data_IF_968769081287
#
_entry.id   IF_968769081287
#
_cell.length_a   1.000
_cell.length_b   1.000
_cell.length_c   1.000
_cell.angle_alpha   90.00
_cell.angle_beta   90.00
_cell.angle_gamma   90.00
#
_symmetry.space_group_name_H-M   'P 1'
#
loop_
_entity.id
_entity.type
_entity.pdbx_description
1 polymer ?
#
# COMPACT_ATOMS: atom_id res chain seq x y z
N UNK A 1 0.12 -5.29 4.31
CA UNK A 1 0.82 -4.31 4.62
C UNK A 1 1.84 -4.73 4.66
N UNK A 2 3.00 -3.70 4.98
CA UNK A 2 4.53 -4.01 5.55
C UNK A 2 5.01 -3.18 6.86
N UNK A 3 5.60 -4.09 7.58
CA UNK A 3 6.15 -3.95 8.85
C UNK A 3 7.58 -2.97 8.70
N UNK A 4 7.53 -1.60 9.03
CA UNK A 4 9.14 -1.34 8.59
C UNK A 4 9.87 -1.11 10.11
N UNK A 5 11.25 -1.48 10.30
CA UNK A 5 11.38 -1.61 11.08
C UNK A 5 12.28 -0.84 12.27
N UNK A 6 11.65 0.93 11.59
CA UNK A 6 11.65 1.81 12.55
C UNK A 6 10.50 2.09 12.89
N UNK A 7 9.39 2.69 11.59
CA UNK A 7 8.26 2.92 12.02
C UNK A 7 7.17 2.30 11.90
N UNK A 8 6.87 0.91 12.40
CA UNK A 8 6.01 0.34 12.20
C UNK A 8 5.22 -0.25 11.32
N UNK A 9 3.80 -0.33 10.93
CA UNK A 9 2.78 -1.28 10.30
C UNK A 9 2.33 0.18 9.13
N UNK A 10 2.62 -0.28 7.89
CA UNK A 10 2.41 0.82 6.82
C UNK A 10 1.93 -0.17 5.76
N UNK A 11 1.04 0.51 4.59
CA UNK A 11 0.85 0.50 3.78
C UNK A 11 2.28 0.88 2.74
N UNK A 12 2.26 -0.72 1.79
CA UNK A 12 3.33 -0.44 0.94
C UNK A 12 3.66 0.52 0.07
N UNK A 13 4.72 1.36 0.20
CA UNK A 13 4.97 2.98 -1.03
C UNK A 13 6.12 3.34 -0.03
N UNK A 14 6.63 4.92 -0.98
CA UNK A 14 7.38 5.50 -1.52
C UNK A 14 7.10 6.71 -2.11
N UNK A 15 8.85 7.47 -2.31
CA UNK A 15 8.61 8.18 -2.99
C UNK A 15 8.95 7.84 -4.55
N UNK A 16 8.08 8.97 -5.28
CA UNK A 16 7.89 8.66 -7.00
C UNK A 16 9.38 9.05 -7.05
N UNK A 17 9.80 8.23 -8.44
CA UNK A 17 10.74 8.80 -9.28
C UNK A 17 10.58 9.58 -10.14
N UNK A 18 11.71 10.61 -10.77
CA UNK A 18 11.45 11.46 -11.98
C UNK A 18 10.88 10.86 -12.86
N UNK A 19 9.83 11.84 -13.38
CA UNK A 19 8.76 11.13 -14.74
C UNK A 19 7.99 9.81 -14.58
N UNK A 20 7.98 9.33 -13.15
CA UNK A 20 7.20 8.13 -12.89
C UNK A 20 5.52 8.37 -12.36
N UNK A 21 4.64 7.99 -13.36
CA UNK A 21 3.28 7.89 -12.64
C UNK A 21 3.04 6.99 -11.32
N UNK A 22 1.91 7.58 -10.64
CA UNK A 22 2.17 7.42 -9.26
C UNK A 22 1.84 5.96 -9.14
N UNK A 23 0.51 5.31 -9.93
CA UNK A 23 0.51 3.82 -9.94
C UNK A 23 1.60 3.12 -10.40
N UNK A 24 2.56 3.81 -11.25
CA UNK A 24 3.83 2.64 -11.65
C UNK A 24 4.63 2.62 -10.49
N UNK A 25 4.69 3.92 -9.58
CA UNK A 25 5.59 3.78 -8.25
C UNK A 25 4.38 3.07 -7.71
N UNK A 26 3.46 3.04 -7.27
CA UNK A 26 2.53 2.40 -6.65
C UNK A 26 2.88 0.86 -6.21
N UNK A 27 2.75 0.42 -7.40
CA UNK A 27 3.31 -0.90 -8.07
C UNK A 27 4.83 -1.36 -8.07
N UNK A 28 5.44 -0.37 -8.03
CA UNK A 28 6.95 -0.84 -7.67
C UNK A 28 7.46 -0.80 -6.62
N UNK A 29 6.64 0.18 -5.46
CA UNK A 29 7.09 -0.04 -4.40
C UNK A 29 6.55 -1.62 -3.53
N UNK A 30 5.03 -1.66 -4.01
CA UNK A 30 4.36 -2.95 -3.82
C UNK A 30 5.72 -4.40 -3.93
N UNK A 31 5.97 -4.16 -5.23
CA UNK A 31 7.00 -5.43 -5.55
C UNK A 31 8.45 -5.14 -4.71
N UNK A 32 8.68 -4.29 -4.71
CA UNK A 32 10.22 -4.15 -3.98
C UNK A 32 9.47 -4.20 -2.31
N UNK A 33 9.19 -4.16 -1.60
CA UNK A 33 8.77 -4.50 -0.21
C UNK A 33 7.70 -5.72 0.13
N UNK A 34 7.05 -5.98 -0.88
CA UNK A 34 6.45 -7.60 -0.52
C UNK A 34 6.67 -9.05 -1.48
N UNK A 35 7.34 -8.30 -2.49
CA UNK A 35 7.72 -9.19 -3.56
C UNK A 35 6.32 -9.55 -4.56
N UNK A 36 5.59 -9.09 -3.92
CA UNK A 36 4.02 -9.10 -4.98
C UNK A 36 3.82 -8.46 -6.07
N UNK A 37 2.75 -9.01 -7.25
CA UNK A 37 2.89 -7.61 -8.14
C UNK A 37 1.07 -7.93 -8.31
N UNK A 38 0.62 -6.92 -8.63
CA UNK A 38 -0.56 -6.60 -8.61
C UNK A 38 -1.14 -5.58 -9.96
N UNK A 39 -2.25 -5.34 -10.32
CA UNK A 39 -2.82 -4.37 -11.18
C UNK A 39 -3.52 -3.31 -10.35
N UNK A 40 -2.97 -2.15 -10.81
CA UNK A 40 -3.24 -0.80 -10.38
C UNK A 40 -4.60 -0.73 -11.16
N UNK A 41 -5.79 -0.41 -9.89
CA UNK A 41 -7.04 -0.53 -10.31
C UNK A 41 -7.72 1.15 -10.38
N UNK A 42 -7.11 1.58 -9.65
CA UNK A 42 -7.57 3.62 -8.93
C UNK A 42 -6.95 3.95 -8.56
N UNK A 43 -6.49 5.45 -8.51
CA UNK A 43 -5.88 6.11 -8.07
C UNK A 43 -6.89 7.58 -7.33
N UNK A 44 -6.76 7.78 -5.92
CA UNK A 44 -6.68 8.80 -5.36
C UNK A 44 -5.99 10.08 -5.33
N UNK A 45 -5.85 10.97 -5.40
CA UNK A 45 -5.07 12.44 -4.76
C UNK A 45 -5.07 13.15 -3.83
N UNK A 46 -6.38 13.33 -3.22
CA UNK A 46 -7.06 14.09 -2.36
C UNK A 46 -7.32 13.43 -0.93
N UNK A 47 -7.18 12.09 -1.08
CA UNK A 47 -6.94 11.04 -0.20
C UNK A 47 -5.99 11.42 1.24
N UNK A 48 -5.18 11.66 1.17
CA UNK A 48 -4.06 11.97 1.86
C UNK A 48 -3.12 13.21 1.50
N UNK A 49 -2.87 13.97 2.48
CA UNK A 49 -2.17 15.39 2.15
C UNK A 49 -1.02 15.07 1.52
N UNK A 50 -0.44 15.73 0.16
CA UNK A 50 0.70 15.66 -0.61
C UNK A 50 1.26 14.53 -0.87
N UNK A 51 0.36 13.26 -1.37
CA UNK A 51 0.23 11.68 -1.98
C UNK A 51 -0.56 11.44 -2.63
N UNK A 52 -0.60 10.11 -3.07
CA UNK A 52 -1.48 9.71 -3.78
C UNK A 52 -1.36 8.01 -3.38
N UNK A 53 -2.64 7.94 -3.34
CA UNK A 53 -3.27 6.66 -2.71
C UNK A 53 -3.96 5.57 -3.93
N UNK A 54 -3.23 4.48 -4.05
CA UNK A 54 -3.47 3.33 -5.67
C UNK A 54 -4.01 2.32 -4.77
N UNK A 55 -5.42 2.03 -5.20
CA UNK A 55 -6.14 0.41 -5.30
C UNK A 55 -5.62 -0.27 -5.93
N UNK A 56 -4.83 -1.37 -5.53
CA UNK A 56 -3.68 -2.24 -6.23
C UNK A 56 -4.72 -3.23 -6.06
N UNK A 57 -5.41 -4.67 -6.82
CA UNK A 57 -5.71 -5.39 -6.79
C UNK A 57 -4.62 -6.64 -7.38
N UNK A 58 -4.73 -7.75 -6.51
CA UNK A 58 -3.95 -8.88 -6.31
C UNK A 58 -4.07 -10.07 -6.26
N UNK A 59 -3.64 -11.20 -7.61
CA UNK A 59 -4.21 -12.53 -7.53
C UNK A 59 -3.35 -13.43 -7.12
N UNK A 60 -3.19 -13.61 -5.72
CA UNK A 60 -2.33 -14.33 -4.81
C UNK A 60 -3.16 -14.42 -3.41
N UNK A 61 -3.57 -15.76 -3.00
CA UNK A 61 -3.96 -16.65 -1.76
C UNK A 61 -4.30 -15.50 -0.40
N UNK A 62 -5.07 -15.35 0.34
CA UNK A 62 -4.95 -14.63 1.16
C UNK A 62 -4.18 -15.48 2.50
N UNK A 63 -3.57 -15.55 3.05
CA UNK A 63 -2.84 -16.17 4.32
C UNK A 63 -2.04 -15.53 5.88
N UNK A 64 -2.89 -16.56 7.02
CA UNK A 64 -2.41 -15.93 8.14
C UNK A 64 -1.09 -15.73 8.46
N UNK A 65 -0.22 -16.22 7.72
CA UNK A 65 1.33 -16.52 7.58
C UNK A 65 2.01 -15.46 6.93
N UNK A 66 2.71 -14.48 7.46
CA UNK A 66 3.10 -13.54 7.17
C UNK A 66 4.59 -13.83 6.73
N UNK A 67 5.03 -13.16 5.73
CA UNK A 67 6.37 -13.41 5.25
C UNK A 67 7.47 -12.19 4.61
N UNK A 68 8.94 -12.45 4.70
CA UNK A 68 9.95 -11.58 4.78
C UNK A 68 10.23 -10.76 3.22
N UNK A 69 10.25 -9.66 3.62
CA UNK A 69 10.53 -9.00 2.29
C UNK A 69 11.98 -9.23 1.73
N UNK A 70 12.52 -8.71 0.60
CA UNK A 70 13.91 -8.46 0.20
C UNK A 70 14.10 -7.13 0.28
N UNK A 71 13.42 -6.14 1.27
CA UNK A 71 14.04 -4.68 1.24
C UNK A 71 14.60 -4.88 2.90
N UNK A 72 15.59 -4.35 3.25
CA UNK A 72 16.22 -4.26 4.66
C UNK A 72 15.27 -3.58 5.60
N UNK A 73 14.69 -2.50 4.99
CA UNK A 73 13.99 -1.26 6.00
C UNK A 73 12.70 -2.48 6.68
N UNK A 74 12.56 -3.57 6.13
CA UNK A 74 11.09 -4.32 5.71
C UNK A 74 11.25 -5.33 6.39
N UNK A 75 10.49 -5.14 7.90
CA UNK A 75 10.77 -6.33 9.19
C UNK A 75 10.59 -7.60 8.83
N UNK A 76 8.87 -7.28 8.47
CA UNK A 76 7.62 -8.04 7.85
C UNK A 76 6.38 -7.94 6.90
N UNK A 77 6.31 -8.70 6.25
CA UNK A 77 5.14 -8.28 5.56
C UNK A 77 4.03 -9.39 5.67
N UNK A 78 2.32 -8.82 5.55
CA UNK A 78 1.48 -9.61 6.72
C UNK A 78 -0.17 -9.21 5.98
N UNK A 79 -0.76 -9.69 6.13
CA UNK A 79 -2.73 -9.79 5.74
C UNK A 79 -3.06 -9.20 7.12
N UNK A 80 -3.09 -8.18 7.07
CA UNK A 80 -3.93 -7.40 8.00
C UNK A 80 -5.42 -7.56 8.05
N UNK A 81 -6.32 -8.24 9.03
CA UNK A 81 -7.96 -8.33 8.75
C UNK A 81 -8.18 -7.22 9.80
N UNK A 82 -7.37 -6.51 10.56
CA UNK A 82 -7.69 -5.17 11.22
C UNK A 82 -6.54 -4.44 11.33
N UNK A 83 -6.73 -2.81 11.79
CA UNK A 83 -5.54 -1.92 11.86
C UNK A 83 -4.71 -2.29 12.37
N UNK A 84 -3.17 -2.79 12.22
CA UNK A 84 -2.30 -3.33 13.32
C UNK A 84 -1.96 -2.30 14.21
N UNK A 85 -1.68 -2.35 15.69
CA UNK A 85 -1.07 -1.71 16.54
C UNK A 85 0.21 -1.18 16.00
N UNK A 86 0.53 -0.14 16.25
CA UNK A 86 2.02 0.86 15.76
C UNK A 86 1.70 0.67 14.58
N UNK A 87 0.55 1.64 13.89
CA UNK A 87 0.73 2.14 12.75
C UNK A 87 1.54 3.65 12.79
N UNK A 88 2.43 3.19 11.41
CA UNK A 88 3.18 4.51 11.12
C UNK A 88 2.26 5.67 10.99
N UNK A 89 1.23 5.40 10.43
CA UNK A 89 0.27 6.59 10.39
C UNK A 89 -0.84 6.80 11.25
N UNK A 90 -1.90 7.76 11.12
CA UNK A 90 -2.66 7.74 12.39
C UNK A 90 -4.01 6.97 12.10
N UNK A 91 -4.02 6.09 13.24
CA UNK A 91 -5.15 5.54 12.67
C UNK A 91 -6.56 6.14 11.96
N UNK A 92 -6.76 7.53 12.63
CA UNK A 92 -7.61 8.02 11.24
C UNK A 92 -7.52 8.14 9.57
N UNK A 93 -6.40 7.91 9.47
CA UNK A 93 -6.33 8.09 7.68
C UNK A 93 -5.74 6.54 7.46
N UNK A 94 -5.49 5.50 7.92
CA UNK A 94 -5.64 4.07 7.61
C UNK A 94 -7.46 3.91 7.63
N UNK A 95 -8.33 4.36 8.38
CA UNK A 95 -9.39 4.04 8.60
C UNK A 95 -9.84 5.02 7.24
N UNK A 96 -9.90 5.93 6.61
CA UNK A 96 -10.33 6.86 5.66
C UNK A 96 -10.16 6.05 4.42
N UNK A 97 -8.86 5.72 4.28
CA UNK A 97 -8.52 4.73 3.54
C UNK A 97 -9.18 3.31 3.18
N UNK A 98 -9.17 2.73 4.27
CA UNK A 98 -10.11 1.72 3.95
C UNK A 98 -11.81 1.49 3.89
N UNK A 99 -12.73 3.09 4.28
CA UNK A 99 -13.71 3.23 4.02
C UNK A 99 -13.99 3.93 3.01
N UNK A 100 -12.78 4.11 2.39
CA UNK A 100 -13.14 5.19 1.12
C UNK A 100 -13.77 4.74 -0.53
N UNK A 101 -15.17 5.36 -0.81
CA UNK A 101 -15.43 4.55 -1.77
C UNK A 101 -14.75 4.80 -3.14
N UNK A 102 -13.84 4.24 -3.54
CA UNK A 102 -13.36 3.74 -4.79
C UNK A 102 -13.93 3.95 -6.10
N UNK A 103 -15.72 3.89 -5.63
CA UNK A 103 -16.23 4.27 -7.60
C UNK A 103 -16.29 5.94 -7.85
N UNK A 104 -15.98 6.82 -6.73
CA UNK A 104 -15.58 8.22 -7.33
C UNK A 104 -14.29 8.28 -7.70
N UNK A 105 -12.82 7.46 -7.74
CA UNK A 105 -11.88 7.51 -7.89
C UNK A 105 -11.76 7.60 -9.62
N UNK A 106 -10.51 8.06 -9.72
CA UNK A 106 -9.88 7.55 -11.63
C UNK A 106 -9.94 6.24 -11.39
N UNK A 107 -10.64 5.54 -12.37
CA UNK A 107 -10.46 4.24 -12.70
C UNK A 107 -8.92 3.80 -13.82
N UNK A 108 -8.18 3.09 -13.37
CA UNK A 108 -6.75 3.11 -14.30
C UNK A 108 -7.35 1.86 -14.93
N UNK A 109 -8.39 1.05 -15.58
CA UNK A 109 -9.00 0.44 -16.38
C UNK A 109 -10.09 -0.72 -15.97
N UNK A 110 -10.32 -1.40 -17.15
CA UNK A 110 -11.87 -2.29 -16.61
C UNK A 110 -11.42 -3.90 -16.74
#
# INVERSE_FOLDING_TARGET
>A
MVKNRSRGWEFPGGRMNRDEAPEEAALRELYEETGVLGTAKAIDSDLIEGGHVVLVEIDIPVSPQPWESMDDAIQEVGWCLQVPDNSAWGDDEIERIIDHDWSTSISLGS
#
